data_IF_346095572573
#
_entry.id   IF_346095572573
#
_cell.length_a   1.000
_cell.length_b   1.000
_cell.length_c   1.000
_cell.angle_alpha   90.00
_cell.angle_beta   90.00
_cell.angle_gamma   90.00
#
_symmetry.space_group_name_H-M   'P 1'
#
loop_
_entity.id
_entity.type
_entity.pdbx_description
1 polymer ?
#
# COMPACT_ATOMS: atom_id res chain seq x y z
N UNK A 1 29.01 -46.66 -66.57
CA UNK A 1 29.48 -47.83 -65.67
C UNK A 1 30.19 -47.02 -64.62
N UNK A 2 29.55 -46.08 -64.31
CA UNK A 2 28.91 -45.90 -62.53
C UNK A 2 29.26 -46.20 -61.13
N UNK A 3 29.09 -45.26 -60.48
CA UNK A 3 28.45 -44.00 -60.54
C UNK A 3 28.90 -43.58 -58.95
N UNK A 4 28.85 -42.16 -59.08
CA UNK A 4 29.55 -41.80 -57.95
C UNK A 4 28.51 -41.23 -56.92
N UNK A 5 28.28 -42.39 -56.55
CA UNK A 5 27.09 -41.80 -55.17
C UNK A 5 27.86 -40.99 -53.70
N UNK A 6 27.65 -39.70 -54.28
CA UNK A 6 27.58 -38.40 -53.09
C UNK A 6 26.70 -38.06 -52.56
N UNK A 7 26.73 -38.72 -51.30
CA UNK A 7 25.87 -38.70 -50.25
C UNK A 7 25.75 -37.18 -49.67
N UNK A 8 24.82 -36.32 -50.35
CA UNK A 8 24.52 -35.24 -49.95
C UNK A 8 23.31 -35.54 -48.90
N UNK A 9 24.24 -35.41 -47.66
CA UNK A 9 23.75 -34.98 -46.39
C UNK A 9 23.12 -33.38 -46.70
N UNK A 10 21.86 -33.26 -46.40
CA UNK A 10 20.77 -32.09 -46.60
C UNK A 10 20.71 -31.68 -44.95
N UNK A 11 21.34 -30.90 -44.88
CA UNK A 11 21.17 -30.35 -43.44
C UNK A 11 19.93 -29.31 -43.32
N UNK A 12 18.77 -30.17 -43.25
CA UNK A 12 17.77 -29.67 -43.01
C UNK A 12 17.36 -30.04 -41.66
N UNK A 13 18.03 -29.26 -40.83
CA UNK A 13 18.27 -29.03 -39.31
C UNK A 13 16.57 -28.71 -39.10
N UNK A 14 15.63 -30.29 -39.27
CA UNK A 14 14.57 -29.99 -38.01
C UNK A 14 14.61 -29.58 -37.24
N UNK A 15 14.78 -28.40 -36.49
CA UNK A 15 14.37 -27.60 -35.47
C UNK A 15 13.35 -28.84 -34.45
N UNK A 16 13.91 -29.50 -33.69
CA UNK A 16 13.38 -30.94 -32.70
C UNK A 16 11.82 -30.22 -32.19
N UNK A 17 10.62 -30.35 -32.75
CA UNK A 17 10.01 -29.95 -32.29
C UNK A 17 9.37 -29.68 -30.61
N UNK A 18 10.06 -30.79 -29.45
CA UNK A 18 10.34 -30.37 -28.54
C UNK A 18 10.89 -29.55 -27.88
N UNK A 19 12.05 -28.64 -28.95
CA UNK A 19 12.88 -27.95 -28.14
C UNK A 19 12.15 -26.47 -28.47
N UNK A 20 11.12 -26.27 -29.41
CA UNK A 20 10.31 -25.52 -29.79
C UNK A 20 9.16 -25.49 -28.61
N UNK A 21 8.64 -26.58 -28.57
CA UNK A 21 7.83 -26.76 -27.09
C UNK A 21 8.18 -26.45 -25.74
N UNK A 22 9.13 -26.59 -25.58
CA UNK A 22 9.87 -26.23 -24.33
C UNK A 22 10.39 -24.70 -24.14
N UNK A 23 10.70 -24.18 -25.47
CA UNK A 23 10.51 -23.18 -25.63
C UNK A 23 9.30 -21.70 -25.43
N UNK A 24 8.59 -22.34 -25.54
CA UNK A 24 6.79 -21.68 -25.98
C UNK A 24 6.64 -21.88 -24.23
N UNK A 25 6.63 -22.65 -23.84
CA UNK A 25 6.59 -23.18 -22.32
C UNK A 25 7.30 -22.75 -20.83
N UNK A 26 8.69 -22.16 -21.49
CA UNK A 26 9.48 -21.49 -20.36
C UNK A 26 9.17 -20.05 -20.64
N UNK A 27 8.44 -19.55 -21.68
CA UNK A 27 7.88 -18.10 -22.37
C UNK A 27 6.86 -18.22 -21.44
N UNK A 28 5.56 -18.88 -21.44
CA UNK A 28 4.26 -18.72 -20.71
C UNK A 28 4.63 -18.82 -19.19
N UNK A 29 5.80 -19.87 -18.65
CA UNK A 29 6.17 -19.80 -17.04
C UNK A 29 6.37 -18.05 -17.01
N UNK A 30 7.26 -17.60 -17.49
CA UNK A 30 7.76 -16.16 -17.42
C UNK A 30 6.72 -14.79 -17.55
N UNK A 31 6.23 -15.45 -18.41
CA UNK A 31 4.95 -14.31 -18.56
C UNK A 31 3.43 -14.78 -16.86
N UNK A 32 3.52 -15.92 -16.29
CA UNK A 32 3.06 -16.16 -15.35
C UNK A 32 3.59 -15.38 -14.00
N UNK A 33 4.67 -15.74 -13.94
CA UNK A 33 6.02 -15.00 -12.73
C UNK A 33 5.49 -13.41 -13.25
N UNK A 34 5.51 -13.00 -14.37
CA UNK A 34 5.12 -11.46 -14.46
C UNK A 34 3.81 -11.37 -13.80
N UNK A 35 3.09 -12.17 -13.67
CA UNK A 35 1.61 -11.80 -13.60
C UNK A 35 1.38 -11.57 -12.25
N UNK A 36 1.95 -13.02 -11.47
CA UNK A 36 2.01 -12.68 -9.88
C UNK A 36 2.87 -11.87 -9.47
N UNK A 37 3.62 -11.15 -9.89
CA UNK A 37 4.74 -10.30 -9.54
C UNK A 37 3.94 -8.86 -9.72
N UNK A 38 2.99 -8.72 -10.56
CA UNK A 38 1.94 -7.65 -10.77
C UNK A 38 1.23 -8.00 -9.89
N UNK A 39 0.42 -8.81 -9.43
CA UNK A 39 -0.75 -9.02 -8.78
C UNK A 39 -0.49 -9.07 -7.04
N UNK A 40 0.86 -9.38 -6.70
CA UNK A 40 1.69 -9.67 -5.74
C UNK A 40 1.55 -7.83 -4.95
N UNK A 41 2.40 -6.86 -6.06
CA UNK A 41 2.26 -5.56 -6.15
C UNK A 41 1.04 -4.98 -6.03
N UNK A 42 -0.08 -5.19 -6.74
CA UNK A 42 -1.37 -4.47 -6.47
C UNK A 42 -1.62 -4.84 -4.99
N UNK A 43 -1.58 -5.90 -4.75
CA UNK A 43 -2.05 -6.57 -3.30
C UNK A 43 -1.14 -5.63 -2.16
N UNK A 44 -0.23 -5.51 -2.26
CA UNK A 44 0.77 -4.91 -1.27
C UNK A 44 0.63 -3.25 -1.27
N UNK A 45 -0.44 -1.95 -2.86
CA UNK A 45 -0.83 -1.16 -2.55
C UNK A 45 -2.16 -1.18 -2.27
N UNK A 46 -2.97 -2.32 -2.05
CA UNK A 46 -4.38 -2.02 -1.42
C UNK A 46 -4.35 -2.26 0.19
N UNK A 47 -3.42 -3.12 0.68
CA UNK A 47 -3.41 -3.41 1.31
C UNK A 47 -2.47 -2.19 2.35
N UNK A 48 -1.46 -1.56 1.83
CA UNK A 48 -0.91 -0.26 2.19
C UNK A 48 -1.60 0.80 2.47
N UNK A 49 -3.05 0.48 1.90
CA UNK A 49 -3.75 2.41 2.60
C UNK A 49 -4.49 2.60 3.42
N UNK A 50 -3.83 1.49 4.22
CA UNK A 50 -4.35 1.91 5.54
C UNK A 50 -3.61 3.11 6.85
N UNK A 51 -4.57 4.23 7.01
CA UNK A 51 -3.94 5.31 7.50
C UNK A 51 -3.24 6.39 6.50
N UNK A 52 -2.88 7.19 7.27
CA UNK A 52 -2.00 8.19 6.23
C UNK A 52 -0.61 7.13 5.80
N UNK A 53 -0.28 7.18 4.01
CA UNK A 53 0.50 6.65 4.03
C UNK A 53 1.43 7.42 4.02
N UNK A 54 2.87 7.15 4.30
CA UNK A 54 4.11 7.86 4.52
C UNK A 54 5.06 7.30 3.12
N UNK A 55 5.16 6.09 2.66
CA UNK A 55 5.78 5.83 1.37
C UNK A 55 5.10 5.15 0.69
N UNK A 56 5.24 4.79 -0.52
CA UNK A 56 4.75 3.84 -1.53
C UNK A 56 5.75 2.78 -1.58
N UNK A 57 4.81 1.77 -1.63
CA UNK A 57 5.49 -0.05 -1.68
C UNK A 57 7.03 0.58 -2.66
N UNK A 58 7.18 1.26 -4.00
CA UNK A 58 7.56 1.57 -5.16
C UNK A 58 9.04 2.66 -4.57
N UNK A 59 8.90 2.55 -3.00
CA UNK A 59 9.82 3.45 -2.33
C UNK A 59 9.65 5.08 -2.32
N UNK A 60 8.72 5.35 -3.44
CA UNK A 60 8.35 6.61 -3.65
C UNK A 60 8.23 7.54 -2.21
N UNK A 61 8.03 8.84 -1.89
CA UNK A 61 7.40 9.38 -1.25
C UNK A 61 6.27 9.69 -1.03
N UNK A 62 5.01 10.17 -0.42
CA UNK A 62 4.07 10.37 -0.63
C UNK A 62 3.60 12.20 -0.10
N UNK A 63 3.47 12.50 -1.66
CA UNK A 63 3.16 14.55 -1.34
C UNK A 63 1.59 14.78 -1.04
N UNK A 64 1.22 15.46 -1.06
CA UNK A 64 0.04 16.29 -0.77
C UNK A 64 0.01 16.68 -2.04
N UNK A 65 -1.69 16.07 -2.93
CA UNK A 65 -1.46 17.02 -4.18
C UNK A 65 -3.18 17.27 -4.19
N UNK A 66 -3.26 18.49 -5.26
CA UNK A 66 -4.61 18.41 -5.30
C UNK A 66 -4.67 18.97 -6.89
N UNK A 67 -6.20 17.76 -7.22
CA UNK A 67 -6.35 18.26 -8.75
C UNK A 67 -6.77 19.04 -8.98
N UNK A 68 -5.89 19.62 -10.30
CA UNK A 68 -6.54 20.83 -10.90
C UNK A 68 -7.27 20.55 -11.59
N UNK A 69 -7.27 19.83 -12.46
CA UNK A 69 -8.27 19.75 -13.14
C UNK A 69 -9.21 17.92 -13.38
N UNK A 70 -9.76 17.64 -13.52
CA UNK A 70 -10.73 15.85 -13.79
C UNK A 70 -9.61 15.69 -14.49
N UNK A 71 -8.28 14.82 -13.91
CA UNK A 71 -7.27 14.01 -14.26
C UNK A 71 -7.85 12.88 -15.64
N UNK A 72 -8.62 12.26 -15.46
CA UNK A 72 -9.03 11.25 -16.06
C UNK A 72 -11.02 11.67 -16.14
N UNK A 73 -11.56 11.61 -17.46
CA UNK A 73 -12.78 12.11 -18.47
C UNK A 73 -13.94 11.31 -17.53
N UNK A 74 -13.91 10.30 -17.02
CA UNK A 74 -15.02 9.20 -16.50
C UNK A 74 -14.31 8.90 -14.51
N UNK A 75 -13.18 9.72 -14.36
CA UNK A 75 -12.57 9.18 -12.50
C UNK A 75 -13.87 10.22 -12.16
N UNK A 76 -14.45 9.57 -11.13
CA UNK A 76 -15.50 10.52 -10.46
C UNK A 76 -14.99 11.26 -9.13
N UNK A 77 -13.53 10.36 -8.97
CA UNK A 77 -12.74 10.91 -7.84
C UNK A 77 -11.88 12.31 -8.08
N UNK A 78 -11.89 12.33 -9.55
CA UNK A 78 -10.90 13.36 -10.02
C UNK A 78 -11.35 14.74 -10.19
N UNK A 79 -12.54 15.32 -9.46
CA UNK A 79 -13.34 16.73 -9.21
C UNK A 79 -11.82 17.47 -8.89
N UNK A 80 -11.89 18.47 -9.70
CA UNK A 80 -10.94 20.13 -9.39
C UNK A 80 -11.15 20.02 -8.06
N UNK A 81 -10.29 20.34 -7.05
CA UNK A 81 -10.15 20.97 -5.53
C UNK A 81 -10.16 19.35 -5.11
N UNK A 82 -10.61 18.22 -5.27
CA UNK A 82 -10.13 16.92 -4.34
C UNK A 82 -8.70 17.02 -4.40
N UNK A 83 -8.09 16.59 -2.74
CA UNK A 83 -7.24 16.26 -2.16
C UNK A 83 -6.83 14.46 -2.13
N UNK A 84 -5.35 14.54 -2.62
CA UNK A 84 -4.80 13.61 -2.34
C UNK A 84 -3.56 13.11 -1.67
N UNK A 85 -3.45 12.18 -1.13
CA UNK A 85 -1.96 11.50 -0.78
C UNK A 85 -1.59 10.40 -2.10
N UNK A 86 -0.49 11.36 -2.52
CA UNK A 86 0.20 10.71 -3.98
C UNK A 86 1.71 10.42 -4.03
N UNK A 87 1.85 9.65 -4.87
CA UNK A 87 2.97 8.77 -4.68
C UNK A 87 4.04 9.99 -5.60
N UNK A 88 5.00 10.06 -5.20
CA UNK A 88 6.44 11.13 -6.52
C UNK A 88 6.22 10.51 -7.73
N UNK A 89 6.42 9.18 -7.87
CA UNK A 89 6.74 8.18 -8.93
C UNK A 89 5.38 8.17 -9.61
N UNK A 90 4.27 8.50 -9.11
CA UNK A 90 2.70 8.16 -9.61
C UNK A 90 2.66 7.93 -11.20
N UNK A 91 1.95 7.08 -11.66
CA UNK A 91 1.92 6.68 -12.94
C UNK A 91 0.74 5.89 -13.49
N UNK A 92 -0.38 6.26 -13.05
CA UNK A 92 -1.60 5.30 -13.12
C UNK A 92 -1.74 4.21 -12.96
N UNK A 93 -0.87 3.41 -12.69
CA UNK A 93 -0.88 1.89 -13.20
C UNK A 93 -1.17 0.85 -12.27
N UNK A 94 -2.03 1.60 -10.93
CA UNK A 94 -2.68 0.74 -10.06
C UNK A 94 -1.45 0.47 -9.04
N UNK A 95 0.19 0.88 -9.12
CA UNK A 95 1.39 0.14 -8.44
C UNK A 95 1.81 1.11 -7.62
N UNK A 96 0.97 2.22 -7.47
CA UNK A 96 1.30 3.78 -6.65
C UNK A 96 0.68 4.10 -6.37
N UNK A 97 0.67 4.36 -4.94
CA UNK A 97 -0.59 5.15 -3.98
C UNK A 97 -0.79 6.70 -4.70
N UNK A 98 -2.20 6.42 -4.69
CA UNK A 98 -3.46 7.98 -5.29
C UNK A 98 -3.92 7.72 -4.18
N UNK A 99 -4.30 8.19 -2.75
CA UNK A 99 -5.21 7.73 -2.06
C UNK A 99 -5.99 9.28 -1.53
N UNK A 100 -7.22 9.16 -1.69
CA UNK A 100 -8.66 10.49 -1.35
C UNK A 100 -7.78 10.83 0.31
N UNK A 101 -7.58 12.19 0.56
CA UNK A 101 -7.21 12.75 1.13
C UNK A 101 -8.25 12.23 2.73
N UNK A 102 -9.54 12.28 2.39
CA UNK A 102 -10.52 12.21 3.55
C UNK A 102 -9.95 10.40 4.52
N UNK A 103 -9.91 9.28 3.61
CA UNK A 103 -9.56 8.40 3.80
C UNK A 103 -8.84 8.09 4.83
N UNK A 104 -7.76 8.49 4.59
CA UNK A 104 -6.50 8.64 5.88
C UNK A 104 -6.61 9.68 7.11
N UNK A 105 -7.69 10.86 6.68
CA UNK A 105 -7.75 11.86 7.58
C UNK A 105 -9.13 11.38 8.57
N UNK A 106 -10.05 10.38 8.29
CA UNK A 106 -11.27 9.46 8.80
C UNK A 106 -10.37 8.62 9.66
N UNK A 107 -9.90 7.79 9.51
CA UNK A 107 -8.97 6.77 9.94
C UNK A 107 -8.05 7.71 11.24
N UNK A 108 -7.64 8.65 11.25
CA UNK A 108 -6.69 9.02 12.21
C UNK A 108 -7.80 10.34 13.14
N UNK A 109 -8.81 10.64 12.45
CA UNK A 109 -9.40 11.44 13.51
C UNK A 109 -10.48 10.33 14.09
N UNK A 110 -10.72 9.21 13.85
CA UNK A 110 -10.85 7.72 14.83
C UNK A 110 -10.46 7.47 15.80
N UNK A 111 -8.89 7.44 15.29
CA UNK A 111 -7.71 6.88 16.39
C UNK A 111 -7.54 8.40 17.33
N UNK A 112 -7.76 9.31 17.13
CA UNK A 112 -7.36 10.42 18.04
C UNK A 112 -8.80 10.49 18.52
N UNK A 113 -10.03 10.51 18.39
CA UNK A 113 -11.13 10.08 19.02
C UNK A 113 -10.98 9.25 20.41
N UNK A 114 -10.55 7.96 20.17
CA UNK A 114 -10.04 7.08 21.25
C UNK A 114 -9.29 7.17 21.98
N UNK A 115 -8.59 7.90 21.69
CA UNK A 115 -7.09 8.38 22.62
C UNK A 115 -7.64 9.46 23.35
N UNK A 116 -8.44 10.07 23.68
CA UNK A 116 -8.69 11.33 23.76
C UNK A 116 -9.82 11.06 24.75
N UNK A 117 -10.82 9.56 24.58
CA UNK A 117 -11.50 9.50 25.89
C UNK A 117 -10.55 8.49 26.53
N UNK A 118 -9.59 7.67 26.12
CA UNK A 118 -8.97 7.14 27.08
C UNK A 118 -7.98 7.94 27.99
N UNK A 119 -7.35 9.21 27.62
CA UNK A 119 -6.99 10.63 28.73
C UNK A 119 -7.80 11.19 29.92
N UNK A 120 -9.21 11.14 29.18
CA UNK A 120 -10.03 11.63 29.76
C UNK A 120 -10.56 10.93 30.79
N UNK A 121 -10.82 9.49 30.91
CA UNK A 121 -11.29 8.36 31.74
C UNK A 121 -10.04 8.45 33.01
N UNK A 122 -8.46 8.63 32.49
CA UNK A 122 -7.43 8.85 33.39
C UNK A 122 -7.60 10.54 34.20
N UNK A 123 -7.89 10.93 33.36
CA UNK A 123 -8.07 12.53 34.06
C UNK A 123 -9.04 12.47 35.26
N UNK A 124 -9.94 12.29 34.77
CA UNK A 124 -11.44 11.82 35.84
C UNK A 124 -10.94 11.05 37.32
N UNK A 125 -10.24 9.98 37.09
CA UNK A 125 -9.71 8.97 38.38
C UNK A 125 -8.67 9.53 39.21
N UNK A 126 -7.72 9.90 38.02
CA UNK A 126 -6.41 11.01 39.30
C UNK A 126 -7.44 12.16 39.45
N UNK A 127 -8.38 12.72 39.45
CA UNK A 127 -9.21 13.86 39.79
C UNK A 127 -9.89 13.29 41.27
N UNK A 128 -10.57 12.13 41.54
CA UNK A 128 -11.19 10.91 42.14
C UNK A 128 -9.69 11.29 43.21
N UNK A 129 -8.38 11.10 42.80
CA UNK A 129 -7.73 10.45 43.41
C UNK A 129 -6.96 11.79 44.91
N UNK A 130 -6.62 12.50 44.17
CA UNK A 130 -6.00 13.52 44.74
C UNK A 130 -7.32 14.39 45.61
N UNK A 131 -8.76 14.21 45.30
CA UNK A 131 -9.59 14.36 46.10
C UNK A 131 -9.63 13.88 47.65
N UNK A 132 -9.49 12.24 47.56
CA UNK A 132 -9.46 11.32 48.30
C UNK A 132 -8.19 12.35 49.39
N UNK A 133 -6.82 12.45 48.82
CA UNK A 133 -5.99 12.53 48.98
C UNK A 133 -5.87 13.87 50.22
N UNK A 134 -6.52 14.76 49.66
CA UNK A 134 -6.60 15.99 49.82
C UNK A 134 -7.42 16.05 51.31
N UNK A 135 -8.81 14.96 51.44
CA UNK A 135 -9.86 15.01 52.12
C UNK A 135 -9.04 13.63 53.57
N UNK A 136 -7.77 13.19 53.47
CA UNK A 136 -7.12 12.38 54.59
C UNK A 136 -6.48 13.82 55.36
N UNK A 137 -5.25 14.71 54.08
CA UNK A 137 -4.62 15.55 54.82
C UNK A 137 -5.26 15.93 55.46
N UNK A 138 -6.07 16.66 55.41
CA UNK A 138 -6.86 17.61 55.91
C UNK A 138 -7.59 17.18 57.47
N UNK A 139 -7.84 15.59 57.63
CA UNK A 139 -8.14 15.06 58.84
C UNK A 139 -7.00 14.34 59.73
N UNK A 140 -5.66 14.26 59.09
CA UNK A 140 -4.57 14.66 59.62
C UNK A 140 -4.11 15.41 60.18
N UNK A 141 -4.47 16.61 59.91
CA UNK A 141 -3.49 17.93 60.40
C UNK A 141 -4.65 18.62 61.55
N UNK A 142 -5.94 17.90 61.83
CA UNK A 142 -6.65 18.36 62.63
C UNK A 142 -6.23 17.80 63.96
N UNK A 143 -5.57 16.45 63.85
CA UNK A 143 -5.66 15.47 64.67
C UNK A 143 -4.01 15.93 65.46
N UNK A 144 -3.48 16.89 64.38
CA UNK A 144 -2.20 17.58 65.11
C UNK A 144 -2.26 18.80 65.85
N UNK A 145 -2.98 19.49 66.16
CA UNK A 145 -3.11 20.54 66.70
C UNK A 145 -4.03 20.54 68.25
#
# INVERSE_FOLDING_TARGET
MDSDCSYHYTDNFLIDPYEEELKEEKRRCKEMEKMKQHCDRVGFVADGQYRIPRRCPCGGYIKHDVSSSPKFKHDFDTQPGSRYFTCTKFKDDGLHFRQPWIFGVEQEIEKLVTKVEEQSKKIEEMRKQIQIQAEEIAKLNVVQD
#
